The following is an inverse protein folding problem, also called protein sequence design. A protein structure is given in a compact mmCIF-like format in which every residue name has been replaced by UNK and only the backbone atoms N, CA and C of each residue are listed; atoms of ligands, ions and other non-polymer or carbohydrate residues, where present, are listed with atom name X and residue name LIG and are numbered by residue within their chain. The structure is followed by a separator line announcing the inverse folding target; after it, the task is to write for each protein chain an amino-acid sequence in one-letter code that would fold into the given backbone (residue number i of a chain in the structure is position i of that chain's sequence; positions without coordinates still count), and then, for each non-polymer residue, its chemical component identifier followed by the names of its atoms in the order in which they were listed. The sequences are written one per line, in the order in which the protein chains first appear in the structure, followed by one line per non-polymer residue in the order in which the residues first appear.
data_IF_837721673801
#
_entry.id   IF_837721673801
#
_cell.length_a   1.000
_cell.length_b   1.000
_cell.length_c   1.000
_cell.angle_alpha   90.00
_cell.angle_beta   90.00
_cell.angle_gamma   90.00
#
_symmetry.space_group_name_H-M   'P 1'
#
loop_
_entity.id
_entity.type
_entity.pdbx_description
1 polymer ?
#
# COMPACT_ATOMS: atom_id res chain seq x y z
N UNK A 1 -26.49 -3.37 4.90
CA UNK A 1 -24.71 -3.25 4.51
C UNK A 1 -24.21 -2.07 5.15
N UNK A 2 -22.99 -2.74 6.11
CA UNK A 2 -22.33 -1.90 7.13
C UNK A 2 -20.67 -1.69 6.17
N UNK A 3 -20.42 -0.02 5.42
CA UNK A 3 -19.25 0.05 5.45
C UNK A 3 -18.44 0.61 6.13
N UNK A 4 -18.46 -0.02 7.06
CA UNK A 4 -17.12 0.38 7.84
C UNK A 4 -15.54 0.39 7.69
N UNK A 5 -14.94 1.02 7.37
CA UNK A 5 -13.87 1.36 7.98
C UNK A 5 -13.40 3.05 6.97
N UNK A 6 -12.90 4.03 7.47
CA UNK A 6 -11.90 4.62 6.62
C UNK A 6 -10.48 4.47 7.13
N UNK A 7 -9.95 3.49 6.61
CA UNK A 7 -8.57 3.43 6.67
C UNK A 7 -7.61 4.33 6.49
N UNK A 8 -7.72 5.39 6.99
CA UNK A 8 -6.72 6.75 6.82
C UNK A 8 -5.29 6.13 6.83
N UNK A 9 -4.96 5.17 8.44
CA UNK A 9 -3.37 5.11 8.75
C UNK A 9 -2.30 4.41 7.31
N UNK A 10 -3.22 3.74 6.95
CA UNK A 10 -2.38 2.92 5.59
C UNK A 10 -2.10 3.84 4.60
N UNK A 11 -2.54 4.89 4.08
CA UNK A 11 -2.12 6.36 2.97
C UNK A 11 -1.30 6.96 3.91
N UNK A 12 -1.70 7.17 5.16
CA UNK A 12 -0.60 8.34 5.69
C UNK A 12 0.72 7.67 5.57
N UNK A 13 0.83 6.07 6.40
CA UNK A 13 1.79 5.62 6.79
C UNK A 13 2.75 5.73 5.36
N UNK A 14 1.97 4.90 4.32
CA UNK A 14 3.06 5.08 2.81
C UNK A 14 3.30 6.58 2.66
N UNK A 15 2.55 7.60 3.16
CA UNK A 15 3.48 9.43 2.47
C UNK A 15 4.36 8.96 3.58
N UNK A 16 4.74 8.97 5.06
CA UNK A 16 5.31 9.15 5.82
C UNK A 16 7.07 8.35 5.11
N UNK A 17 6.16 7.05 4.97
CA UNK A 17 7.26 6.54 4.57
C UNK A 17 8.19 6.54 2.89
N UNK A 18 7.61 7.12 2.14
CA UNK A 18 8.15 7.43 1.04
C UNK A 18 9.00 8.97 1.34
N UNK A 19 8.69 9.61 2.19
CA UNK A 19 9.13 11.43 2.66
C UNK A 19 10.65 11.03 3.35
N UNK A 20 10.37 10.15 4.37
CA UNK A 20 11.42 10.22 5.77
C UNK A 20 12.03 8.96 5.39
N UNK A 21 12.34 8.12 4.11
CA UNK A 21 13.05 7.01 4.19
C UNK A 21 13.40 6.53 2.74
N UNK A 22 14.31 5.74 2.28
CA UNK A 22 14.54 5.48 1.14
C UNK A 22 13.80 4.27 0.46
N UNK A 23 12.76 3.30 1.51
CA UNK A 23 12.63 2.47 1.31
C UNK A 23 11.16 2.31 0.10
N UNK A 24 11.37 1.10 -0.38
CA UNK A 24 10.48 0.64 -1.70
C UNK A 24 8.86 0.04 -0.91
N UNK A 25 7.95 0.72 -1.46
CA UNK A 25 6.54 0.83 -0.56
C UNK A 25 5.67 -0.28 -1.18
N UNK A 26 5.22 -1.80 -1.35
CA UNK A 26 4.34 -2.61 -1.83
C UNK A 26 3.43 -2.07 -1.41
N UNK A 27 2.14 -1.30 -1.51
CA UNK A 27 0.71 -1.20 -1.20
C UNK A 27 -0.10 -2.39 -1.56
N UNK A 28 -0.64 -3.05 -0.70
CA UNK A 28 -2.10 -3.95 -1.46
C UNK A 28 -3.12 -3.96 -0.60
N UNK A 29 -4.28 -3.43 -1.77
CA UNK A 29 -5.59 -3.28 -1.06
C UNK A 29 -6.18 -3.46 -2.20
N UNK A 30 -7.87 -3.64 -2.11
CA UNK A 30 -8.99 -3.46 -3.13
C UNK A 30 -9.21 -2.31 -3.31
N UNK A 31 -8.62 -1.42 -3.37
CA UNK A 31 -8.83 0.21 -3.80
C UNK A 31 -7.52 1.11 -3.81
N UNK A 32 -7.33 2.05 -4.53
CA UNK A 32 -6.18 2.89 -4.46
C UNK A 32 -6.89 4.47 -4.47
N UNK A 33 -8.11 4.26 -4.02
CA UNK A 33 -8.48 5.71 -4.01
C UNK A 33 -7.77 6.73 -2.60
N UNK A 34 -7.33 6.24 -1.84
CA UNK A 34 -6.74 6.84 -0.36
C UNK A 34 -5.26 7.14 -0.87
N UNK A 35 -4.70 6.27 -1.76
CA UNK A 35 -3.10 5.97 -2.03
C UNK A 35 -2.76 6.27 -3.56
N UNK A 36 -4.22 7.23 -4.42
CA UNK A 36 -4.27 7.83 -5.77
C UNK A 36 -2.94 8.77 -5.65
N UNK A 37 -3.00 9.72 -4.90
CA UNK A 37 -2.05 10.85 -4.67
C UNK A 37 -0.55 10.78 -4.42
N UNK A 38 -0.29 9.49 -4.28
CA UNK A 38 1.45 9.00 -4.19
C UNK A 38 2.12 8.51 -5.27
N UNK A 39 0.97 8.45 -6.04
CA UNK A 39 0.94 7.47 -7.37
C UNK A 39 1.30 8.58 -8.81
N UNK A 40 0.42 9.48 -8.35
CA UNK A 40 0.16 10.47 -9.49
C UNK A 40 0.88 11.96 -8.83
N UNK A 41 1.51 12.82 -9.77
CA UNK A 41 2.16 12.44 -11.09
C UNK A 41 3.80 12.52 -11.03
N UNK A 42 4.65 12.05 -11.97
CA UNK A 42 6.39 12.09 -12.06
C UNK A 42 7.13 12.78 -11.32
N UNK A 43 6.59 14.18 -10.46
CA UNK A 43 7.18 15.23 -10.68
C UNK A 43 7.62 15.09 -8.78
N UNK A 44 7.38 13.65 -8.25
CA UNK A 44 7.80 13.34 -6.71
C UNK A 44 8.86 12.21 -6.53
N UNK A 45 9.57 12.76 -5.64
CA UNK A 45 11.17 12.66 -4.86
C UNK A 45 11.13 10.86 -4.85
N UNK A 46 9.73 9.99 -4.78
CA UNK A 46 9.40 9.00 -4.82
C UNK A 46 9.11 8.21 -6.17
N UNK A 47 8.81 8.51 -7.08
CA UNK A 47 8.55 7.63 -8.00
C UNK A 47 9.28 6.55 -8.41
N UNK A 48 8.94 5.45 -8.87
CA UNK A 48 9.40 4.23 -8.71
C UNK A 48 9.18 3.46 -7.39
N UNK A 49 9.17 3.71 -6.01
CA UNK A 49 9.37 3.76 -4.95
C UNK A 49 8.05 3.04 -4.31
N UNK A 50 7.15 3.36 -4.97
CA UNK A 50 5.61 3.09 -4.63
C UNK A 50 4.80 2.37 -6.08
N UNK A 51 4.59 1.01 -5.43
CA UNK A 51 3.94 0.13 -6.09
C UNK A 51 2.09 -0.44 -5.78
N UNK A 52 1.54 -0.17 -6.53
CA UNK A 52 0.12 -0.89 -6.21
C UNK A 52 -0.09 -2.31 -6.54
N UNK A 53 -0.65 -2.98 -5.83
CA UNK A 53 -1.02 -4.15 -6.34
C UNK A 53 -2.80 -4.23 -5.65
N UNK A 54 -3.28 -4.64 -6.73
CA UNK A 54 -5.04 -4.83 -6.61
C UNK A 54 -5.34 -6.64 -6.30
N UNK A 55 -5.39 -6.42 -4.92
CA UNK A 55 -5.21 -7.83 -4.62
C UNK A 55 -6.09 -7.93 -2.68
N UNK A 56 -7.32 -8.99 -3.12
CA UNK A 56 -8.27 -9.21 -2.03
C UNK A 56 -7.49 -10.11 -1.00
N UNK A 57 -6.38 -9.53 0.26
CA UNK A 57 -5.88 -10.33 1.07
C UNK A 57 -6.30 -11.64 1.53
N UNK A 58 -7.66 -12.25 1.72
CA UNK A 58 -8.63 -13.60 1.86
C UNK A 58 -8.29 -14.56 1.23
N UNK A 59 -7.91 -13.95 -0.21
CA UNK A 59 -8.96 -15.40 -1.40
C UNK A 59 -7.50 -15.02 -2.58
N UNK A 60 -6.26 -14.43 -2.24
CA UNK A 60 -5.61 -14.54 -3.78
C UNK A 60 -3.93 -15.15 -3.02
N UNK A 61 -3.63 -16.22 -4.12
CA UNK A 61 -2.61 -16.55 -3.86
C UNK A 61 -1.29 -16.16 -4.52
N UNK A 62 -1.43 -14.68 -5.26
CA UNK A 62 -0.46 -13.89 -5.21
C UNK A 62 0.12 -13.46 -4.35
N UNK A 63 -0.70 -13.02 -2.69
CA UNK A 63 -0.45 -12.36 -1.80
C UNK A 63 1.09 -13.16 -1.39
N UNK A 64 1.39 -14.68 -1.26
CA UNK A 64 2.19 -15.28 -1.09
C UNK A 64 3.76 -14.93 -1.33
N UNK A 65 3.58 -14.41 -2.98
CA UNK A 65 5.03 -13.98 -3.75
C UNK A 65 5.12 -12.19 -2.97
N UNK A 66 4.17 -11.85 -3.30
CA UNK A 66 4.60 -10.19 -2.50
C UNK A 66 5.14 -10.67 -1.19
N UNK A 67 4.89 -11.62 -0.11
CA UNK A 67 5.04 -11.81 0.63
C UNK A 67 6.74 -11.89 1.38
N UNK A 68 6.81 -12.55 -0.04
CA UNK A 68 8.07 -13.28 0.50
C UNK A 68 9.08 -12.38 -0.22
N UNK A 69 8.82 -11.60 -1.53
CA UNK A 69 9.49 -10.27 -1.67
C UNK A 69 9.61 -9.29 -1.10
N UNK A 70 9.13 -9.09 0.36
CA UNK A 70 8.94 -7.94 1.20
C UNK A 70 10.49 -8.27 2.37
N UNK A 71 10.47 -7.50 2.62
CA UNK A 71 11.50 -7.65 4.24
C UNK A 71 10.91 -7.32 5.27
N UNK A 72 9.72 -6.18 5.17
CA UNK A 72 8.87 -5.99 6.16
C UNK A 72 7.14 -6.07 5.84
N UNK A 73 6.22 -6.46 6.71
CA UNK A 73 4.73 -6.81 6.31
C UNK A 73 4.31 -5.73 7.26
N UNK A 74 3.56 -4.85 6.83
CA UNK A 74 2.65 -4.13 7.76
C UNK A 74 1.40 -4.66 7.64
N UNK A 75 0.27 -4.97 8.15
CA UNK A 75 -1.13 -5.22 8.10
C UNK A 75 -1.63 -3.93 8.79
N UNK A 76 -2.77 -3.35 8.08
CA UNK A 76 -3.52 -2.38 9.09
C UNK A 76 -4.75 -2.48 9.00
N UNK A 77 -5.35 -3.90 8.42
CA UNK A 77 -6.42 -4.44 8.89
C UNK A 77 -5.92 -5.43 9.59
N UNK A 78 -7.29 -5.69 11.05
CA UNK A 78 -7.58 -7.10 11.58
C UNK A 78 -8.04 -7.69 10.29
N UNK A 79 -7.09 -8.83 10.59
CA UNK A 79 -7.36 -10.27 9.39
C UNK A 79 -8.44 -11.21 10.23
#
# INVERSE_FOLDING_TARGET
MHYRRRRIHGSHLCGKLLSETLHTVLAVDVYNDKIKHLLEPDSLHWVGRIQFHWINIKNDSRLEGLIKCSDLKLCTDKV
#
